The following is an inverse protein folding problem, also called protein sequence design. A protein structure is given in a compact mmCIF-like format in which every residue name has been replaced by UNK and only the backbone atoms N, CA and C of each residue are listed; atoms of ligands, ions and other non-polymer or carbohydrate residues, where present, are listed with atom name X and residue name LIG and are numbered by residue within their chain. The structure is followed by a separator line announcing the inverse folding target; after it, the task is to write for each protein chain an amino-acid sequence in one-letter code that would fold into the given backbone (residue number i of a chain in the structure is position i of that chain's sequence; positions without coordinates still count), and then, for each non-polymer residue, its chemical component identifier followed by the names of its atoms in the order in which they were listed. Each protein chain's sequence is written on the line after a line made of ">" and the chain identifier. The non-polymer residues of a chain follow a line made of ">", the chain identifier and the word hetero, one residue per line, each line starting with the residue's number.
data_IF_300608636802
#
_entry.id   IF_300608636802
#
_cell.length_a   1.000
_cell.length_b   1.000
_cell.length_c   1.000
_cell.angle_alpha   90.00
_cell.angle_beta   90.00
_cell.angle_gamma   90.00
#
_symmetry.space_group_name_H-M   'P 1'
#
loop_
_entity.id
_entity.type
_entity.pdbx_description
1 polymer ?
#
# COMPACT_ATOMS: atom_id res chain seq x y z
N UNK A 1 -4.74 2.17 -8.03
CA UNK A 1 -4.04 1.14 -7.07
C UNK A 1 -2.80 0.61 -7.49
N UNK A 2 -1.54 0.67 -7.17
CA UNK A 2 -0.50 0.26 -7.70
C UNK A 2 0.03 -0.87 -6.64
N UNK A 3 0.10 -2.09 -7.80
CA UNK A 3 1.02 -3.18 -7.16
C UNK A 3 2.40 -2.95 -6.98
N UNK A 4 2.84 -3.08 -5.41
CA UNK A 4 4.47 -2.21 -5.68
C UNK A 4 6.03 -3.44 -5.50
N UNK A 5 4.89 -4.54 -4.56
CA UNK A 5 5.68 -5.31 -4.47
C UNK A 5 5.41 -6.85 -4.29
N UNK A 6 5.59 -8.39 -5.26
CA UNK A 6 4.61 -9.37 -4.89
C UNK A 6 5.80 -10.36 -4.43
N UNK A 7 6.38 -10.58 -3.54
CA UNK A 7 6.87 -12.15 -2.46
C UNK A 7 5.91 -13.21 -2.53
N UNK A 8 6.22 -14.09 -2.47
CA UNK A 8 4.84 -15.67 -2.24
C UNK A 8 4.22 -15.13 -1.28
N UNK A 9 4.91 -14.45 -0.03
CA UNK A 9 4.24 -14.35 0.85
C UNK A 9 3.58 -13.06 1.52
N UNK A 10 4.37 -12.11 0.89
CA UNK A 10 4.69 -10.61 1.01
C UNK A 10 3.75 -9.89 0.41
N UNK A 11 3.27 -8.74 0.00
CA UNK A 11 2.87 -7.71 -1.29
C UNK A 11 2.03 -6.55 -0.55
N UNK A 12 2.37 -5.34 -1.13
CA UNK A 12 2.64 -4.28 -0.69
C UNK A 12 1.31 -3.42 -1.83
N UNK A 13 0.25 -2.98 -1.76
CA UNK A 13 -0.55 -2.08 -2.25
C UNK A 13 -0.43 -0.67 -2.03
N UNK A 14 -0.29 0.38 -2.64
CA UNK A 14 0.03 1.37 -2.72
C UNK A 14 -1.78 2.33 -3.24
N UNK A 15 -2.69 2.49 -2.20
CA UNK A 15 -3.68 3.60 -2.47
C UNK A 15 -3.68 5.31 -2.68
N UNK A 16 -3.53 5.50 -3.87
CA UNK A 16 -3.49 7.30 -3.69
C UNK A 16 -4.80 8.04 -2.70
N UNK A 17 -5.26 7.36 -2.04
CA UNK A 17 -6.03 7.87 -1.41
C UNK A 17 -5.77 7.55 0.69
N UNK A 18 -5.76 8.58 1.27
CA UNK A 18 -5.69 8.43 2.75
C UNK A 18 -6.83 8.23 3.45
N UNK A 19 -7.02 6.80 3.92
CA UNK A 19 -8.06 6.64 4.77
C UNK A 19 -8.21 7.06 6.28
N UNK A 20 -6.96 7.77 6.79
CA UNK A 20 -6.89 8.09 8.16
C UNK A 20 -8.06 9.15 8.65
N UNK A 21 -8.52 9.56 8.36
CA UNK A 21 -9.81 10.15 8.82
C UNK A 21 -11.14 9.50 8.75
N UNK A 22 -11.02 8.21 8.23
CA UNK A 22 -12.23 7.38 8.40
C UNK A 22 -12.37 6.50 9.86
N UNK A 23 -13.44 5.88 10.38
CA UNK A 23 -13.73 5.47 11.33
C UNK A 23 -12.58 3.62 11.10
N UNK A 24 -11.91 3.16 12.01
CA UNK A 24 -11.75 1.95 12.06
C UNK A 24 -12.63 1.06 11.11
N UNK A 25 -14.15 0.83 11.72
CA UNK A 25 -15.04 -0.07 10.60
C UNK A 25 -14.96 0.50 9.21
N UNK A 26 -15.14 1.74 8.72
CA UNK A 26 -15.04 2.26 7.78
C UNK A 26 -13.24 1.83 6.83
N UNK A 27 -12.88 1.88 7.57
CA UNK A 27 -11.31 1.70 7.07
C UNK A 27 -11.49 0.22 6.44
N UNK A 28 -12.01 -0.83 7.33
CA UNK A 28 -11.80 -2.02 7.15
C UNK A 28 -13.27 -2.93 6.24
N UNK A 29 -14.01 -2.14 5.54
CA UNK A 29 -15.04 -2.34 4.82
C UNK A 29 -14.43 -1.37 3.72
N UNK A 30 -13.67 -1.02 3.70
CA UNK A 30 -13.26 -0.02 2.00
C UNK A 30 -12.09 -1.42 1.69
N UNK A 31 -11.21 -2.11 2.92
CA UNK A 31 -10.34 -2.81 2.52
C UNK A 31 -10.88 -4.11 1.96
N UNK A 32 -12.20 -4.55 2.35
CA UNK A 32 -12.58 -5.64 1.95
C UNK A 32 -13.38 -5.50 0.87
N UNK A 33 -13.63 -4.20 0.31
CA UNK A 33 -14.20 -3.94 -0.85
C UNK A 33 -13.08 -3.60 -2.03
N UNK A 34 -11.80 -3.61 -1.83
CA UNK A 34 -10.71 -3.40 -2.62
C UNK A 34 -10.17 -5.29 -2.95
N UNK A 35 -10.17 -5.86 -2.02
CA UNK A 35 -9.70 -7.13 -2.12
C UNK A 35 -10.76 -7.90 -3.01
N UNK A 36 -12.08 -8.09 -2.65
CA UNK A 36 -13.18 -8.43 -3.30
C UNK A 36 -13.01 -7.88 -5.29
N UNK A 37 -13.13 -6.47 -5.55
CA UNK A 37 -13.23 -5.36 -6.63
C UNK A 37 -11.67 -6.16 -7.22
N UNK A 38 -10.46 -6.56 -6.93
CA UNK A 38 -9.68 -6.54 -7.54
C UNK A 38 -8.96 -7.77 -7.08
N UNK A 39 -9.52 -8.89 -6.31
CA UNK A 39 -8.90 -9.80 -6.17
C UNK A 39 -8.90 -10.92 -7.58
N UNK A 40 -10.11 -10.61 -8.37
CA UNK A 40 -10.33 -11.69 -9.62
C UNK A 40 -9.29 -11.38 -10.75
N UNK A 41 -8.79 -9.98 -10.83
CA UNK A 41 -7.89 -9.45 -11.64
C UNK A 41 -6.79 -9.89 -11.46
N UNK A 42 -6.16 -9.65 -10.01
CA UNK A 42 -4.95 -9.61 -9.54
C UNK A 42 -4.49 -11.01 -9.00
N UNK A 43 -5.71 -11.79 -8.39
CA UNK A 43 -5.34 -13.22 -7.73
C UNK A 43 -3.93 -12.87 -6.63
N UNK A 44 -5.08 -11.75 -5.69
CA UNK A 44 -4.46 -11.25 -4.48
C UNK A 44 -4.32 -12.21 -3.28
N UNK A 45 -5.96 -13.19 -3.36
CA UNK A 45 -5.48 -13.48 -2.40
C UNK A 45 -5.73 -14.91 -2.85
N UNK A 46 -5.52 -16.30 -2.16
CA UNK A 46 -6.22 -17.43 -2.12
C UNK A 46 -6.64 -18.11 -1.01
N UNK A 47 -7.63 -18.96 -0.44
CA UNK A 47 -7.84 -19.16 0.74
C UNK A 47 -6.59 -19.33 1.61
N UNK A 48 -6.86 -19.38 2.94
CA UNK A 48 -5.60 -19.11 3.60
C UNK A 48 -5.95 -17.54 4.99
N UNK A 49 -5.18 -17.25 5.83
CA UNK A 49 -5.33 -16.84 6.90
C UNK A 49 -4.06 -15.48 6.99
N UNK A 50 -4.64 -14.05 6.67
CA UNK A 50 -4.02 -12.96 6.19
C UNK A 50 -3.41 -12.02 7.10
N UNK A 51 -2.56 -11.41 7.88
CA UNK A 51 -2.40 -10.16 8.05
C UNK A 51 -2.32 -8.67 7.01
N UNK A 52 -3.53 -8.18 7.51
CA UNK A 52 -3.30 -6.83 6.48
C UNK A 52 -2.87 -5.97 7.16
N UNK A 53 -1.85 -5.21 7.34
CA UNK A 53 -1.84 -3.71 7.82
C UNK A 53 -1.74 -2.80 6.99
N UNK A 54 -2.37 -1.93 7.69
CA UNK A 54 -3.29 -0.30 7.20
C UNK A 54 -2.13 0.72 7.51
N UNK A 55 -1.29 1.12 6.38
CA UNK A 55 -0.50 2.46 7.07
C UNK A 55 -1.14 3.69 6.19
N UNK A 56 -1.11 4.67 6.71
CA UNK A 56 -1.36 5.92 6.74
C UNK A 56 -0.34 7.08 6.55
N UNK A 57 0.20 7.25 5.25
CA UNK A 57 1.26 8.23 4.71
C UNK A 57 1.18 9.49 4.25
N UNK A 58 1.16 10.57 4.61
CA UNK A 58 0.46 11.89 4.08
C UNK A 58 1.11 12.35 3.18
N UNK A 59 2.13 11.91 2.27
CA UNK A 59 2.08 11.87 0.90
C UNK A 59 1.74 10.40 0.21
N UNK A 60 1.91 9.71 0.67
CA UNK A 60 1.64 8.49 -0.52
C UNK A 60 0.24 8.13 -0.71
N UNK A 61 -0.16 8.42 0.54
CA UNK A 61 -1.75 7.92 0.73
C UNK A 61 -1.87 6.72 2.12
N UNK A 62 -2.96 5.51 1.52
CA UNK A 62 -2.83 4.50 2.12
C UNK A 62 -1.66 3.08 1.25
N UNK A 63 -1.25 2.87 2.47
CA UNK A 63 -0.12 1.64 2.31
C UNK A 63 -0.96 0.49 2.97
N UNK A 64 -1.57 -0.75 1.82
CA UNK A 64 -1.56 -2.03 2.64
C UNK A 64 -0.60 -2.70 2.37
N UNK A 65 -0.19 -3.80 3.67
CA UNK A 65 0.72 -4.55 3.67
C UNK A 65 -0.29 -6.06 3.78
N UNK A 66 0.24 -6.90 3.35
CA UNK A 66 -0.38 -8.42 3.36
C UNK A 66 0.22 -9.44 3.17
N UNK A 67 0.61 -9.85 4.42
CA UNK A 67 1.05 -10.79 4.83
C UNK A 67 0.13 -12.15 4.64
N UNK A 68 0.86 -13.61 3.66
CA UNK A 68 -0.15 -14.86 4.39
C UNK A 68 0.50 -15.62 5.49
N UNK A 69 -0.20 -15.78 6.63
CA UNK A 69 0.57 -16.24 7.42
C UNK A 69 0.26 -17.94 7.66
N UNK A 70 -0.87 -18.02 6.76
CA UNK A 70 -1.26 -19.47 7.22
C UNK A 70 -1.98 -20.08 5.60
N UNK A 71 -1.69 -21.32 5.29
CA UNK A 71 -2.98 -21.86 4.44
C UNK A 71 -3.78 -22.99 5.36
N UNK A 72 -5.31 -23.22 4.18
CA UNK A 72 -6.03 -23.43 4.86
C UNK A 72 -5.99 -25.28 4.00
N UNK A 73 -5.79 -26.03 4.33
CA UNK A 73 -5.61 -27.27 3.58
C UNK A 73 -6.96 -27.78 3.29
N UNK A 74 -8.02 -27.25 4.11
CA UNK A 74 -9.22 -27.81 3.48
C UNK A 74 -10.18 -26.78 3.38
N UNK A 75 -10.34 -25.79 3.46
CA UNK A 75 -11.39 -24.78 3.28
C UNK A 75 -11.12 -23.64 1.73
N UNK A 76 -12.13 -23.41 1.17
CA UNK A 76 -11.69 -22.38 0.24
C UNK A 76 -11.83 -20.79 0.73
N UNK A 77 -11.58 -20.71 1.97
CA UNK A 77 -12.17 -19.73 2.88
C UNK A 77 -10.64 -18.53 2.87
N UNK A 78 -11.11 -17.35 2.81
CA UNK A 78 -9.87 -16.11 3.17
C UNK A 78 -10.72 -15.94 4.54
N UNK A 79 -9.52 -15.80 4.94
CA UNK A 79 -9.83 -14.58 6.05
C UNK A 79 -8.68 -13.69 6.71
N UNK A 80 -8.90 -12.35 7.00
CA UNK A 80 -8.36 -11.69 7.21
C UNK A 80 -8.45 -10.60 8.29
N UNK A 81 -7.30 -10.84 8.85
CA UNK A 81 -6.69 -9.69 10.19
C UNK A 81 -6.37 -8.47 9.95
N UNK A 82 -7.27 -7.72 10.08
CA UNK A 82 -6.92 -5.78 9.77
C UNK A 82 -6.28 -5.17 10.81
N UNK A 83 -5.24 -4.81 10.29
CA UNK A 83 -4.19 -3.73 11.84
C UNK A 83 -3.97 -2.75 11.00
N UNK A 84 -4.21 -1.52 11.68
CA UNK A 84 -4.07 -0.17 11.57
C UNK A 84 -3.23 0.28 11.77
N UNK A 85 -1.76 0.65 11.18
CA UNK A 85 -0.70 0.74 11.92
C UNK A 85 -0.07 2.06 11.51
N UNK A 86 -0.56 3.05 12.81
CA UNK A 86 0.14 4.57 12.40
C UNK A 86 1.45 4.91 12.40
N UNK A 87 1.96 5.62 11.67
CA UNK A 87 3.91 5.40 11.16
C UNK A 87 4.30 4.56 10.59
N UNK A 88 4.85 5.11 8.93
CA UNK A 88 5.87 4.07 8.20
C UNK A 88 6.52 5.45 7.37
N UNK A 89 7.59 5.15 7.41
CA UNK A 89 8.83 5.88 6.13
C UNK A 89 8.52 5.26 4.82
N UNK A 90 8.43 6.13 3.84
CA UNK A 90 8.19 5.79 2.30
C UNK A 90 9.40 6.61 1.69
N UNK A 91 10.09 5.68 1.00
CA UNK A 91 11.09 6.37 0.29
C UNK A 91 10.59 6.08 -1.00
N UNK A 92 10.64 7.22 -2.22
CA UNK A 92 10.38 7.10 -3.09
C UNK A 92 11.80 7.62 -4.04
N UNK A 93 11.96 7.09 -4.92
CA UNK A 93 13.34 6.98 -5.66
C UNK A 93 13.01 6.46 -7.39
N UNK A 94 13.08 7.75 -7.88
CA UNK A 94 12.87 7.80 -9.45
C UNK A 94 13.55 6.67 -10.12
N UNK A 95 12.88 6.19 -10.99
CA UNK A 95 13.48 5.22 -11.71
C UNK A 95 14.20 6.07 -13.03
N UNK A 96 13.71 7.00 -13.93
CA UNK A 96 14.52 7.94 -14.75
C UNK A 96 14.47 9.10 -14.30
N UNK A 97 15.68 9.75 -13.93
CA UNK A 97 15.84 10.98 -13.66
C UNK A 97 15.63 12.40 -14.81
N UNK A 98 15.54 11.58 -16.38
CA UNK A 98 15.54 12.25 -17.04
C UNK A 98 14.48 12.95 -17.76
N UNK A 99 13.14 12.38 -17.26
CA UNK A 99 11.64 12.64 -17.59
C UNK A 99 11.34 13.29 -16.58
N UNK A 100 11.93 13.49 -15.48
CA UNK A 100 11.87 14.53 -14.17
C UNK A 100 12.77 15.25 -14.07
N UNK A 101 13.39 15.67 -14.69
CA UNK A 101 13.98 16.89 -14.33
C UNK A 101 13.61 17.78 -13.18
N UNK A 102 12.62 18.01 -13.20
CA UNK A 102 11.80 19.20 -12.64
C UNK A 102 11.71 18.79 -11.08
N UNK A 103 12.28 17.45 -10.36
CA UNK A 103 12.43 17.00 -9.53
C UNK A 103 13.65 16.38 -8.54
N UNK A 104 14.50 17.31 -9.31
CA UNK A 104 16.23 17.06 -8.80
C UNK A 104 16.63 18.44 -7.83
N UNK A 105 15.66 18.60 -7.40
CA UNK A 105 15.57 19.71 -6.23
C UNK A 105 14.64 18.94 -5.17
N UNK A 106 14.81 19.19 -3.95
CA UNK A 106 13.66 19.32 -2.42
C UNK A 106 12.42 19.62 -3.23
N UNK A 107 11.29 18.55 -3.35
CA UNK A 107 9.93 18.24 -3.65
C UNK A 107 9.31 18.73 -2.52
N UNK A 108 8.73 19.89 -2.62
CA UNK A 108 7.33 19.86 -1.40
C UNK A 108 6.10 19.21 -2.09
N UNK A 109 5.75 17.61 -1.55
CA UNK A 109 5.30 16.92 -1.77
C UNK A 109 3.66 17.46 -1.56
N UNK A 110 2.94 18.32 -0.93
CA UNK A 110 2.23 19.50 -0.14
C UNK A 110 1.98 20.27 -1.19
N UNK A 111 2.91 20.42 -1.97
CA UNK A 111 2.28 20.99 -3.21
C UNK A 111 1.79 20.60 -4.71
N UNK A 112 2.21 19.49 -4.77
CA UNK A 112 1.98 18.94 -6.27
C UNK A 112 0.24 18.34 -6.54
N UNK A 113 0.02 18.41 -7.61
CA UNK A 113 -1.65 18.46 -7.74
C UNK A 113 -1.72 16.79 -8.02
N UNK A 114 -2.73 16.41 -7.87
CA UNK A 114 -2.69 14.74 -8.06
C UNK A 114 -2.44 14.29 -9.02
N UNK A 115 -2.36 14.93 -9.97
CA UNK A 115 -1.97 14.46 -11.07
C UNK A 115 -0.09 14.12 -11.78
N UNK A 116 0.38 15.28 -11.00
CA UNK A 116 1.90 15.13 -10.92
C UNK A 116 2.02 14.20 -9.23
N UNK A 117 1.78 14.19 -8.80
CA UNK A 117 2.14 13.13 -7.58
C UNK A 117 1.66 12.04 -8.35
N UNK A 118 0.49 10.88 -9.06
CA UNK A 118 0.52 10.17 -9.67
C UNK A 118 1.26 9.45 -10.00
N UNK A 119 1.78 10.82 -11.28
CA UNK A 119 2.87 10.59 -12.59
C UNK A 119 4.22 9.96 -11.36
N UNK A 120 4.69 10.77 -10.25
CA UNK A 120 5.89 10.81 -9.50
C UNK A 120 6.25 9.26 -8.84
N UNK A 121 4.71 8.87 -7.89
CA UNK A 121 4.88 7.24 -7.89
C UNK A 121 5.04 6.53 -9.46
N UNK A 122 4.40 6.80 -9.93
CA UNK A 122 4.59 5.58 -11.39
C UNK A 122 6.07 5.63 -11.48
N UNK A 123 6.72 6.43 -11.35
CA UNK A 123 8.32 6.62 -12.49
C UNK A 123 9.05 6.36 -10.95
N UNK A 124 8.72 6.48 -9.75
CA UNK A 124 9.54 5.74 -8.41
C UNK A 124 9.60 4.63 -8.17
N UNK A 125 10.74 3.91 -8.07
CA UNK A 125 10.98 3.06 -6.83
C UNK A 125 10.70 3.51 -5.59
N UNK A 126 9.56 2.08 -5.00
CA UNK A 126 8.90 2.87 -3.92
C UNK A 126 9.91 2.04 -2.55
N UNK A 127 10.37 2.09 -1.74
CA UNK A 127 11.31 1.96 -0.24
C UNK A 127 10.15 1.86 0.78
N UNK A 128 9.69 0.98 1.39
CA UNK A 128 9.09 0.95 2.27
C UNK A 128 9.81 0.51 3.80
N UNK A 129 10.00 1.45 4.42
CA UNK A 129 11.04 1.24 5.96
C UNK A 129 9.61 1.01 7.08
N UNK A 130 9.68 0.17 7.27
CA UNK A 130 9.04 -0.49 8.88
C UNK A 130 9.42 -0.79 10.26
N UNK A 131 11.10 -0.49 9.73
CA UNK A 131 11.85 -1.29 10.99
C UNK A 131 11.98 0.94 11.81
N UNK A 132 11.11 0.93 11.73
CA UNK A 132 11.02 1.74 13.69
C UNK A 132 10.02 2.83 14.01
N UNK A 133 8.83 1.95 14.67
CA UNK A 133 7.94 2.60 15.31
C UNK A 133 8.22 1.92 16.96
N UNK A 134 9.58 1.31 17.61
CA UNK A 134 9.66 1.01 18.29
C UNK A 134 11.31 1.12 18.53
N UNK A 135 12.03 2.46 18.74
CA UNK A 135 12.99 2.91 19.63
C UNK A 135 12.39 4.07 19.63
#
# INVERSE_FOLDING_TARGET
>A
MKLIIKSDTLYYLILPLNLKSLKESDIITKIKHIFLKYNHKYHLLEPGFYEVDVYHHDIVGTIISIEKIDTFDFSEEVDLRVIIKDKIKVYLNLIDETEFREYKSKIDVDTLSLKEYLKLIEHSNIDIDTKKVLS
#
